data_IF_054968578084
#
_entry.id   IF_054968578084
#
_cell.length_a   1.000
_cell.length_b   1.000
_cell.length_c   1.000
_cell.angle_alpha   90.00
_cell.angle_beta   90.00
_cell.angle_gamma   90.00
#
_symmetry.space_group_name_H-M   'P 1'
#
loop_
_entity.id
_entity.type
_entity.pdbx_description
1 polymer ?
#
# COMPACT_ATOMS: atom_id res chain seq x y z
N UNK A 1 0.35 -12.03 30.17
CA UNK A 1 -0.47 -11.80 29.01
C UNK A 1 0.72 -11.65 27.76
N UNK A 2 0.77 -12.63 27.09
CA UNK A 2 1.23 -12.27 25.89
C UNK A 2 1.58 -10.96 25.31
N UNK A 3 2.33 -9.87 25.02
CA UNK A 3 1.71 -8.55 24.12
C UNK A 3 1.64 -8.68 23.30
N UNK A 4 0.61 -8.98 22.36
CA UNK A 4 0.51 -9.17 20.25
C UNK A 4 1.21 -7.92 19.79
N UNK A 5 1.95 -7.07 20.98
CA UNK A 5 2.64 -6.09 19.95
C UNK A 5 4.80 -6.41 19.73
N UNK A 6 4.41 -7.51 20.69
CA UNK A 6 6.00 -8.17 20.42
C UNK A 6 6.09 -9.41 19.55
N UNK A 7 5.22 -9.90 18.53
CA UNK A 7 4.86 -10.62 17.65
C UNK A 7 6.57 -11.31 17.11
N UNK A 8 6.95 -12.57 17.64
CA UNK A 8 8.07 -13.45 16.84
C UNK A 8 7.62 -13.55 14.90
N UNK A 9 8.55 -13.03 14.41
CA UNK A 9 9.49 -12.96 13.05
C UNK A 9 8.28 -14.44 12.57
N UNK A 10 8.83 -15.33 13.14
CA UNK A 10 7.97 -17.02 12.55
C UNK A 10 6.26 -16.77 12.49
N UNK A 11 5.71 -16.37 13.73
CA UNK A 11 4.11 -16.63 14.10
C UNK A 11 3.64 -15.52 12.78
N UNK A 12 4.00 -14.06 12.75
CA UNK A 12 3.54 -13.07 11.45
C UNK A 12 3.70 -13.80 10.83
N UNK A 13 4.80 -14.23 9.81
CA UNK A 13 5.37 -14.94 8.74
C UNK A 13 4.19 -15.69 8.06
N UNK A 14 4.17 -17.06 9.55
CA UNK A 14 3.25 -17.95 9.19
C UNK A 14 1.82 -17.43 8.92
N UNK A 15 1.21 -16.83 9.65
CA UNK A 15 -0.08 -16.25 9.60
C UNK A 15 -0.25 -15.27 7.99
N UNK A 16 0.82 -14.33 7.58
CA UNK A 16 0.90 -13.71 6.23
C UNK A 16 0.67 -14.83 5.39
N UNK A 17 1.65 -16.41 5.48
CA UNK A 17 1.02 -16.91 4.63
C UNK A 17 -0.20 -17.86 4.23
N UNK A 18 -0.33 -18.10 5.52
CA UNK A 18 -2.12 -18.39 5.57
C UNK A 18 -2.77 -17.54 4.88
N UNK A 19 -2.57 -16.21 4.96
CA UNK A 19 -4.04 -15.17 4.46
C UNK A 19 -3.28 -15.28 3.34
N UNK A 20 -2.36 -15.39 2.47
CA UNK A 20 -1.89 -15.20 1.24
C UNK A 20 -2.97 -16.08 0.64
N UNK A 21 -2.43 -17.47 1.42
CA UNK A 21 -2.78 -18.64 0.85
C UNK A 21 -4.30 -18.69 0.47
N UNK A 22 -5.08 -18.37 1.75
CA UNK A 22 -6.35 -18.45 2.06
C UNK A 22 -7.10 -17.62 0.25
N UNK A 23 -5.92 -16.56 0.56
CA UNK A 23 -7.30 -15.34 -0.70
C UNK A 23 -6.56 -15.88 -1.92
N UNK A 24 -5.48 -16.73 -2.16
CA UNK A 24 -5.22 -17.47 -3.58
C UNK A 24 -5.72 -18.50 -4.13
N UNK A 25 -6.49 -19.18 -2.61
CA UNK A 25 -7.49 -20.10 -2.66
C UNK A 25 -8.83 -19.90 -3.30
N UNK A 26 -8.88 -18.50 -2.87
CA UNK A 26 -11.05 -18.00 -2.83
C UNK A 26 -10.71 -17.26 -4.33
N UNK A 27 -10.11 -16.59 -4.82
CA UNK A 27 -9.93 -16.64 -5.87
C UNK A 27 -9.82 -17.09 -7.37
N UNK A 28 -9.29 -18.54 -6.80
CA UNK A 28 -8.94 -19.34 -7.58
C UNK A 28 -10.75 -20.19 -7.78
N UNK A 29 -11.63 -20.54 -6.57
CA UNK A 29 -12.52 -21.27 -6.27
C UNK A 29 -13.91 -20.60 -6.77
N UNK A 30 -13.73 -19.27 -6.68
CA UNK A 30 -14.75 -18.13 -7.00
C UNK A 30 -14.18 -17.32 -8.07
N UNK A 31 -14.25 -17.69 -9.28
CA UNK A 31 -14.08 -16.47 -10.40
C UNK A 31 -15.29 -15.91 -10.72
N UNK A 32 -15.14 -14.56 -9.68
CA UNK A 32 -16.36 -13.50 -9.90
C UNK A 32 -16.13 -13.34 -11.51
N UNK A 33 -17.16 -13.60 -12.27
CA UNK A 33 -17.32 -13.58 -13.84
C UNK A 33 -16.38 -12.69 -14.26
N UNK A 34 -15.74 -13.22 -15.06
CA UNK A 34 -13.90 -12.76 -15.22
C UNK A 34 -14.01 -12.89 -16.97
N UNK A 35 -14.94 -12.38 -17.72
CA UNK A 35 -14.73 -12.28 -19.04
C UNK A 35 -14.05 -10.89 -19.69
N UNK A 36 -13.51 -10.08 -18.40
CA UNK A 36 -12.50 -9.33 -18.67
C UNK A 36 -11.12 -9.21 -18.50
N UNK A 37 -10.81 -10.75 -18.17
CA UNK A 37 -9.01 -10.69 -17.51
C UNK A 37 -8.65 -12.35 -17.73
N UNK A 38 -9.15 -12.84 -19.17
CA UNK A 38 -8.20 -13.61 -19.74
C UNK A 38 -7.12 -12.77 -20.55
N UNK A 39 -6.05 -12.63 -20.29
CA UNK A 39 -4.92 -12.20 -20.89
C UNK A 39 -4.43 -13.86 -20.80
N UNK A 40 -4.75 -14.23 -22.01
CA UNK A 40 -4.05 -15.28 -23.22
C UNK A 40 -2.75 -15.46 -22.60
N UNK A 41 -1.93 -14.75 -22.00
CA UNK A 41 -0.62 -14.78 -21.43
C UNK A 41 0.16 -15.43 -20.47
N UNK A 42 -0.91 -15.96 -19.03
CA UNK A 42 -0.79 -16.08 -17.85
C UNK A 42 -1.70 -17.43 -17.44
N UNK A 43 -1.54 -18.38 -17.17
CA UNK A 43 -2.71 -19.30 -16.43
C UNK A 43 -2.86 -19.03 -14.77
N UNK A 44 -4.38 -18.89 -14.43
CA UNK A 44 -4.94 -18.37 -13.25
C UNK A 44 -3.86 -18.74 -11.98
N UNK A 45 -3.44 -19.59 -12.08
CA UNK A 45 -2.82 -20.04 -10.84
C UNK A 45 -1.48 -19.32 -10.78
N UNK A 46 -0.53 -19.22 -12.02
CA UNK A 46 0.70 -18.27 -11.98
C UNK A 46 0.82 -16.80 -11.65
N UNK A 47 -0.89 -16.45 -12.11
CA UNK A 47 -1.30 -15.21 -11.88
C UNK A 47 -1.16 -15.19 -10.26
N UNK A 48 -2.04 -16.15 -9.73
CA UNK A 48 -1.85 -16.22 -8.29
C UNK A 48 -0.86 -16.22 -7.25
N UNK A 49 -0.23 -17.00 -7.89
CA UNK A 49 1.32 -17.24 -6.98
C UNK A 49 2.00 -16.24 -7.18
N UNK A 50 2.19 -15.52 -8.38
CA UNK A 50 2.96 -14.23 -8.46
C UNK A 50 2.80 -13.03 -7.50
N UNK A 51 1.47 -12.95 -7.40
CA UNK A 51 0.33 -12.14 -6.65
C UNK A 51 1.01 -12.31 -5.23
N UNK A 52 0.89 -13.49 -4.90
CA UNK A 52 1.11 -13.63 -3.38
C UNK A 52 2.64 -13.44 -3.04
N UNK A 53 3.55 -13.99 -3.73
CA UNK A 53 4.56 -13.63 -3.91
C UNK A 53 5.36 -12.45 -3.53
N UNK A 54 4.67 -11.03 -4.39
CA UNK A 54 4.92 -10.10 -4.48
C UNK A 54 4.25 -9.25 -3.69
N UNK A 55 2.74 -9.85 -2.59
CA UNK A 55 2.43 -9.37 -1.17
C UNK A 55 3.25 -9.31 -0.27
N UNK A 56 3.49 -10.78 -0.12
CA UNK A 56 4.88 -11.07 0.74
C UNK A 56 6.11 -10.57 0.75
N UNK A 57 6.24 -10.32 -0.24
CA UNK A 57 7.72 -9.49 -0.57
C UNK A 57 7.06 -7.43 0.13
N UNK A 58 6.09 -7.57 -0.35
CA UNK A 58 5.97 -6.18 -0.02
C UNK A 58 5.11 -6.37 1.64
N UNK A 59 4.77 -7.29 2.24
CA UNK A 59 5.12 -6.99 3.61
C UNK A 59 6.36 -7.05 4.32
N UNK A 60 7.01 -7.79 4.04
CA UNK A 60 8.39 -7.51 4.01
C UNK A 60 9.39 -6.24 4.28
N UNK A 61 8.89 -5.53 2.77
CA UNK A 61 9.34 -4.65 3.04
C UNK A 61 8.90 -3.27 4.08
N UNK A 62 7.27 -3.39 4.40
CA UNK A 62 7.21 -2.50 5.08
C UNK A 62 7.26 -3.08 6.07
N UNK A 63 7.65 -3.50 7.00
CA UNK A 63 8.45 -4.19 8.24
C UNK A 63 9.65 -3.72 8.47
N UNK A 64 10.49 -3.86 7.21
CA UNK A 64 11.19 -3.62 7.36
C UNK A 64 11.77 -1.79 7.40
N UNK A 65 10.85 -0.93 7.10
CA UNK A 65 10.51 0.34 6.94
C UNK A 65 10.11 0.51 8.31
N UNK A 66 9.23 -0.07 8.56
CA UNK A 66 8.80 0.55 10.45
C UNK A 66 9.81 -0.02 11.41
N UNK A 67 10.47 -1.12 11.29
CA UNK A 67 11.65 -1.20 12.02
C UNK A 67 12.99 -0.24 11.77
N UNK A 68 13.12 0.28 10.76
CA UNK A 68 14.16 0.99 10.85
C UNK A 68 13.78 2.56 11.19
N UNK A 69 12.46 2.83 10.81
CA UNK A 69 12.09 4.11 11.48
C UNK A 69 11.89 4.16 12.96
N UNK A 70 12.00 3.05 13.45
CA UNK A 70 11.99 2.72 14.60
C UNK A 70 10.62 3.54 15.73
N UNK A 71 9.86 3.25 14.95
CA UNK A 71 8.34 3.37 15.01
C UNK A 71 7.94 2.34 16.49
N UNK A 72 8.62 1.25 16.43
CA UNK A 72 8.49 0.47 17.87
C UNK A 72 10.03 0.53 18.86
N UNK A 73 9.55 0.34 20.39
CA UNK A 73 10.78 0.36 20.97
C UNK A 73 11.60 -0.63 21.27
N UNK A 74 11.43 -1.77 20.18
CA UNK A 74 11.89 -2.89 20.27
C UNK A 74 11.48 -3.72 19.17
N UNK A 75 12.18 -4.74 18.44
CA UNK A 75 11.54 -5.64 17.27
C UNK A 75 10.70 -6.34 17.39
N UNK A 76 9.41 -5.87 16.33
CA UNK A 76 8.16 -6.08 16.21
C UNK A 76 8.16 -6.78 14.91
N UNK A 77 7.87 -7.58 14.82
CA UNK A 77 6.86 -8.40 13.28
C UNK A 77 5.36 -8.02 12.81
N UNK A 78 5.22 -7.35 13.59
CA UNK A 78 3.41 -7.09 13.54
C UNK A 78 2.97 -6.48 12.21
N UNK A 79 3.77 -5.55 11.64
CA UNK A 79 3.21 -4.97 10.28
C UNK A 79 3.36 -5.55 9.26
N UNK A 80 3.71 -7.42 9.47
CA UNK A 80 4.01 -7.85 8.66
C UNK A 80 2.28 -8.79 8.67
N UNK A 81 2.26 -9.08 9.74
CA UNK A 81 0.69 -9.72 9.87
C UNK A 81 -0.84 -8.56 9.48
N UNK A 82 -0.60 -7.69 9.77
CA UNK A 82 -1.61 -6.67 9.47
C UNK A 82 -1.51 -5.99 8.23
N UNK A 83 -0.58 -6.05 7.63
CA UNK A 83 -0.16 -5.61 5.91
C UNK A 83 -1.08 -7.00 5.29
N UNK A 84 -0.94 -8.27 5.77
CA UNK A 84 -1.45 -9.23 5.17
C UNK A 84 -3.52 -9.35 5.36
N UNK A 85 -3.59 -8.75 6.68
CA UNK A 85 -4.89 -8.69 6.81
C UNK A 85 -5.61 -7.89 5.64
N UNK A 86 -5.20 -6.31 5.99
CA UNK A 86 -5.31 -5.53 5.04
C UNK A 86 -5.60 -5.44 3.64
N UNK A 87 -4.12 -6.33 2.79
CA UNK A 87 -4.19 -6.61 1.79
C UNK A 87 -4.85 -7.60 1.20
N UNK A 88 -4.98 -8.61 2.19
CA UNK A 88 -5.54 -9.87 1.63
C UNK A 88 -7.42 -10.03 2.33
N UNK A 89 -7.02 -9.33 2.90
CA UNK A 89 -9.16 -9.46 3.82
C UNK A 89 -9.76 -8.78 3.09
N UNK A 90 -9.56 -7.50 2.30
CA UNK A 90 -10.08 -6.82 1.70
C UNK A 90 -10.37 -6.70 0.06
N UNK A 91 -9.27 -7.68 -0.92
CA UNK A 91 -9.39 -8.31 -1.67
C UNK A 91 -9.92 -8.92 -2.47
N UNK A 92 -10.82 -8.36 -3.04
CA UNK A 92 -11.78 -9.57 -4.33
C UNK A 92 -11.44 -8.81 -5.78
N UNK A 93 -10.16 -8.56 -6.01
CA UNK A 93 -9.78 -7.78 -6.89
C UNK A 93 -9.81 -9.17 -8.44
N UNK A 94 -10.59 -9.34 -9.64
CA UNK A 94 -10.01 -9.93 -10.15
C UNK A 94 -8.51 -9.88 -10.99
N UNK A 95 -8.05 -8.14 -11.28
CA UNK A 95 -6.57 -7.92 -11.48
C UNK A 95 -5.62 -8.41 -10.38
N UNK A 96 -5.65 -9.53 -9.62
CA UNK A 96 -4.92 -9.50 -8.25
C UNK A 96 -3.44 -9.20 -8.28
N UNK A 97 -3.05 -9.40 -9.69
CA UNK A 97 -1.15 -9.56 -9.67
C UNK A 97 -1.60 -8.07 -10.13
N UNK A 98 -2.36 -7.11 -10.84
CA UNK A 98 -1.58 -5.62 -10.89
C UNK A 98 -2.03 -4.94 -9.58
N UNK A 99 -2.85 -5.19 -8.56
CA UNK A 99 -3.01 -4.55 -7.28
C UNK A 99 -2.02 -5.34 -6.19
N UNK A 100 -1.33 -6.38 -6.50
CA UNK A 100 0.12 -6.60 -5.76
C UNK A 100 1.31 -6.08 -6.34
N UNK A 101 1.44 -5.89 -7.61
CA UNK A 101 2.55 -5.23 -8.08
C UNK A 101 2.31 -3.53 -8.01
N UNK A 102 1.02 -3.50 -7.99
CA UNK A 102 1.06 -1.84 -7.05
C UNK A 102 1.24 -1.80 -5.65
N UNK A 103 0.95 -2.73 -4.56
CA UNK A 103 1.54 -2.55 -3.49
C UNK A 103 2.19 -2.86 -3.12
N UNK A 104 3.23 -3.49 -4.03
CA UNK A 104 4.85 -3.64 -3.92
C UNK A 104 5.70 -2.72 -4.27
N UNK A 105 5.28 -2.07 -5.76
CA UNK A 105 6.16 -0.92 -6.32
C UNK A 105 5.93 0.51 -4.74
N UNK A 106 4.49 0.54 -4.65
CA UNK A 106 4.48 1.57 -3.55
C UNK A 106 5.12 1.31 -2.22
N UNK A 107 5.05 0.35 -1.98
CA UNK A 107 5.83 -0.46 -0.83
C UNK A 107 7.42 0.45 -0.99
N UNK A 108 8.20 -0.18 -1.64
CA UNK A 108 9.35 0.57 -2.15
C UNK A 108 9.37 1.88 -2.22
N UNK A 109 8.56 2.51 -2.98
CA UNK A 109 8.61 4.22 -2.78
C UNK A 109 8.53 4.93 -1.41
N UNK A 110 7.32 3.67 -0.36
CA UNK A 110 7.55 4.39 0.96
C UNK A 110 9.07 4.50 1.55
N UNK A 111 9.47 2.83 1.39
CA UNK A 111 10.83 2.61 1.80
C UNK A 111 11.92 3.89 1.82
N UNK A 112 11.91 3.87 0.28
CA UNK A 112 13.18 4.92 0.20
C UNK A 112 12.71 6.01 0.19
N UNK A 113 11.42 6.82 0.31
CA UNK A 113 11.16 7.86 0.81
C UNK A 113 11.46 8.51 2.06
N UNK A 114 11.14 7.49 3.00
CA UNK A 114 11.04 7.36 4.29
C UNK A 114 12.29 7.61 5.31
N UNK A 115 13.54 6.66 4.05
CA UNK A 115 14.93 6.55 4.59
C UNK A 115 15.34 7.71 4.15
N UNK A 116 15.16 8.56 3.10
CA UNK A 116 15.51 10.15 2.38
C UNK A 116 15.04 11.17 3.76
N UNK A 117 14.28 11.00 4.38
CA UNK A 117 13.73 11.64 5.43
C UNK A 117 14.20 11.41 6.84
N UNK A 118 15.34 10.58 6.57
CA UNK A 118 15.88 10.11 7.95
C UNK A 118 17.14 10.22 8.16
N UNK A 119 18.08 10.22 6.65
CA UNK A 119 19.45 10.43 6.92
C UNK A 119 19.62 11.74 5.87
N UNK A 120 19.61 12.51 6.38
CA UNK A 120 20.04 14.18 5.96
C UNK A 120 21.06 14.40 4.97
N UNK A 121 20.46 14.46 3.51
CA UNK A 121 21.20 14.19 2.14
C UNK A 121 21.33 12.85 1.59
N UNK A 122 20.87 12.23 1.81
CA UNK A 122 20.64 10.31 0.93
C UNK A 122 19.37 11.02 -0.31
N UNK A 123 20.42 12.03 -1.26
CA UNK A 123 19.99 11.78 -2.62
C UNK A 123 19.18 10.94 -3.69
N UNK A 124 20.00 9.27 -3.17
CA UNK A 124 19.70 8.57 -4.38
C UNK A 124 17.98 7.74 -3.50
N UNK A 125 18.65 7.59 -1.96
CA UNK A 125 17.18 7.28 -1.89
C UNK A 125 15.74 7.93 -2.04
N UNK A 126 15.97 9.62 -2.17
CA UNK A 126 14.77 10.48 -2.44
C UNK A 126 14.60 10.23 -4.34
N UNK A 127 15.59 9.61 -5.14
CA UNK A 127 15.31 9.80 -6.50
C UNK A 127 14.66 8.41 -7.01
N UNK A 128 15.32 7.07 -6.14
CA UNK A 128 15.00 5.94 -6.11
C UNK A 128 13.05 6.02 -5.53
N UNK A 129 12.76 6.88 -4.17
CA UNK A 129 11.45 6.70 -4.01
C UNK A 129 10.76 6.65 -4.87
N UNK A 130 11.07 8.41 -5.28
CA UNK A 130 10.21 8.92 -6.49
C UNK A 130 10.50 8.51 -7.87
N UNK A 131 11.58 7.90 -8.50
CA UNK A 131 11.17 6.90 -9.66
C UNK A 131 9.79 5.10 -9.45
N UNK A 132 10.48 5.00 -7.98
CA UNK A 132 9.06 4.22 -7.71
C UNK A 132 7.55 4.68 -7.85
N UNK A 133 6.78 5.72 -7.26
CA UNK A 133 6.28 6.31 -7.48
C UNK A 133 5.77 7.00 -8.88
N UNK A 134 6.96 7.21 -9.82
CA UNK A 134 6.12 7.45 -11.08
C UNK A 134 6.48 6.02 -11.89
N UNK A 135 6.58 4.53 -11.42
CA UNK A 135 6.23 3.36 -12.34
C UNK A 135 4.74 3.01 -11.95
N UNK A 136 4.53 3.79 -11.01
CA UNK A 136 2.97 3.38 -10.54
C UNK A 136 1.93 3.93 -11.03
N UNK A 137 1.78 5.06 -11.96
CA UNK A 137 0.81 4.91 -12.96
C UNK A 137 0.73 3.81 -14.15
N UNK A 138 2.09 3.92 -14.65
CA UNK A 138 2.80 2.87 -15.53
C UNK A 138 1.52 1.49 -15.43
N UNK A 139 1.75 0.62 -14.44
CA UNK A 139 1.05 -0.62 -13.77
C UNK A 139 -0.52 -0.46 -13.43
N UNK A 140 -0.92 0.80 -13.08
CA UNK A 140 -2.20 1.41 -12.85
C UNK A 140 -2.23 2.37 -12.78
N UNK A 141 -3.06 3.00 -13.88
CA UNK A 141 -2.84 4.64 -14.17
C UNK A 141 -3.64 5.58 -12.60
N UNK A 142 -4.78 4.64 -12.25
CA UNK A 142 -5.34 5.70 -11.39
C UNK A 142 -4.58 5.76 -10.23
N UNK A 143 -3.60 5.78 -9.86
CA UNK A 143 -2.10 5.29 -9.00
C UNK A 143 -1.61 6.57 -9.19
N UNK A 144 -1.66 7.23 -10.25
CA UNK A 144 -0.83 8.86 -10.35
C UNK A 144 -0.99 9.83 -9.17
N UNK A 145 -2.42 9.71 -8.81
CA UNK A 145 -2.94 10.62 -7.58
C UNK A 145 -1.99 9.78 -6.44
N UNK A 146 -1.17 9.29 -6.24
CA UNK A 146 -0.12 9.26 -5.07
C UNK A 146 1.14 10.13 -5.83
N UNK A 147 1.14 10.71 -6.73
CA UNK A 147 2.11 11.92 -6.91
C UNK A 147 2.26 12.81 -6.45
N UNK A 148 0.70 13.48 -5.41
CA UNK A 148 0.51 14.16 -4.49
C UNK A 148 1.50 14.30 -3.24
N UNK A 149 2.00 13.00 -3.09
CA UNK A 149 2.93 13.06 -2.07
C UNK A 149 3.99 13.48 -2.21
N UNK A 150 4.50 13.53 -3.20
CA UNK A 150 5.81 14.73 -3.62
C UNK A 150 5.82 16.35 -3.21
N UNK A 151 5.18 16.88 -3.12
CA UNK A 151 4.84 18.50 -2.79
C UNK A 151 4.96 18.02 -1.51
N UNK A 152 4.28 16.97 -0.49
CA UNK A 152 4.10 16.81 0.55
C UNK A 152 5.29 16.80 1.40
N UNK A 153 6.39 15.64 0.68
CA UNK A 153 7.43 15.59 1.28
C UNK A 153 8.91 16.45 1.31
N UNK A 154 8.55 17.30 0.14
CA UNK A 154 8.98 19.05 -0.55
C UNK A 154 9.08 20.14 1.06
N UNK A 155 7.29 19.53 1.57
CA UNK A 155 7.13 20.94 2.17
C UNK A 155 7.92 20.11 4.15
N UNK A 156 7.64 18.92 4.09
CA UNK A 156 7.91 18.12 5.23
C UNK A 156 9.07 18.26 5.35
N UNK A 157 10.19 18.12 4.36
CA UNK A 157 11.25 17.90 4.86
C UNK A 157 12.00 18.93 3.66
N UNK A 158 12.08 19.90 4.28
CA UNK A 158 12.34 21.41 3.79
C UNK A 158 13.53 20.75 2.54
N UNK A 159 13.57 20.56 1.33
CA UNK A 159 14.46 20.40 0.54
C UNK A 159 14.80 21.48 -0.33
N UNK A 160 15.82 21.37 -0.81
CA UNK A 160 16.86 22.33 -1.47
C UNK A 160 16.48 22.54 -3.04
N UNK A 161 16.55 23.32 -4.01
CA UNK A 161 16.18 23.85 -5.37
C UNK A 161 16.84 22.27 -5.96
N UNK A 162 18.14 21.98 -5.86
CA UNK A 162 18.65 21.13 -6.27
C UNK A 162 17.66 19.31 -5.89
N UNK A 163 17.43 19.05 -4.97
CA UNK A 163 16.82 18.04 -4.52
C UNK A 163 15.52 18.39 -5.14
N UNK A 164 14.29 19.09 -5.30
CA UNK A 164 13.36 19.04 -6.08
C UNK A 164 13.63 18.85 -7.22
N UNK A 165 14.85 18.93 -7.96
CA UNK A 165 15.09 18.74 -9.51
C UNK A 165 14.75 17.27 -9.22
N UNK A 166 15.89 16.62 -8.60
CA UNK A 166 15.78 15.43 -8.29
C UNK A 166 14.76 14.40 -8.01
N UNK A 167 14.12 14.81 -7.10
CA UNK A 167 12.43 14.24 -6.97
C UNK A 167 11.62 13.99 -8.37
N UNK A 168 11.35 15.80 -8.85
CA UNK A 168 10.96 15.66 -9.89
C UNK A 168 11.39 14.85 -11.43
N UNK A 169 13.00 14.98 -11.48
CA UNK A 169 13.51 13.91 -12.43
C UNK A 169 13.24 12.68 -12.44
N UNK A 170 13.31 12.02 -10.70
CA UNK A 170 12.89 10.63 -10.78
C UNK A 170 11.35 10.42 -11.14
N UNK A 171 10.42 10.89 -10.72
CA UNK A 171 9.50 10.77 -11.32
C UNK A 171 8.82 10.89 -12.60
N UNK A 172 8.85 11.63 -13.07
CA UNK A 172 9.03 11.70 -14.38
C UNK A 172 9.87 10.33 -15.21
N UNK A 173 10.82 10.43 -15.51
CA UNK A 173 11.54 9.53 -15.96
C UNK A 173 11.16 7.87 -16.14
N UNK A 174 10.47 7.45 -15.59
CA UNK A 174 9.79 6.13 -15.59
C UNK A 174 8.86 6.09 -17.00
N UNK A 175 8.06 7.43 -16.73
CA UNK A 175 6.83 7.68 -17.99
C UNK A 175 7.51 8.26 -18.87
N UNK A 176 8.32 9.08 -18.68
CA UNK A 176 9.43 9.44 -20.29
C UNK A 176 10.12 8.35 -20.60
N UNK A 177 10.38 7.46 -19.89
CA UNK A 177 10.59 5.94 -20.46
C UNK A 177 10.07 5.60 -21.04
N UNK A 178 8.84 5.41 -20.68
CA UNK A 178 7.84 4.30 -21.24
C UNK A 178 7.14 4.86 -22.33
N UNK A 179 6.58 6.06 -22.54
CA UNK A 179 6.22 6.45 -23.67
C UNK A 179 7.37 6.47 -24.96
N UNK A 180 8.37 6.74 -24.85
CA UNK A 180 9.73 6.53 -25.46
C UNK A 180 9.08 5.40 -26.22
N UNK A 181 9.72 3.94 -25.36
CA UNK A 181 9.55 2.57 -25.30
C UNK A 181 8.49 2.36 -26.59
N UNK A 182 6.99 3.02 -26.29
CA UNK A 182 5.49 3.00 -26.94
C UNK A 182 6.19 3.60 -27.79
N UNK A 183 6.51 4.42 -28.21
CA UNK A 183 6.80 5.35 -29.81
C UNK A 183 7.88 4.47 -30.64
N UNK A 184 9.12 3.55 -29.71
CA UNK A 184 10.05 3.01 -30.82
C UNK A 184 9.33 1.36 -30.56
N UNK A 185 7.98 0.98 -30.33
CA UNK A 185 7.32 -0.10 -31.07
C UNK A 185 6.53 0.50 -31.90
N UNK A 186 6.46 1.59 -32.30
CA UNK A 186 5.13 2.30 -33.47
C UNK A 186 4.09 2.80 -32.74
N UNK A 187 3.87 3.04 -31.41
CA UNK A 187 2.60 4.15 -31.40
C UNK A 187 3.31 4.96 -31.11
N UNK A 188 2.53 6.10 -30.20
CA UNK A 188 2.74 7.41 -30.30
C UNK A 188 3.72 7.90 -29.33
N UNK A 189 4.10 8.81 -29.01
CA UNK A 189 4.85 9.19 -28.33
C UNK A 189 4.18 9.90 -26.94
N UNK A 190 2.55 10.50 -27.05
CA UNK A 190 1.36 10.77 -25.81
C UNK A 190 0.35 9.90 -25.26
N UNK A 191 0.86 8.44 -26.31
CA UNK A 191 -0.01 7.55 -26.21
C UNK A 191 -0.47 7.04 -24.96
N UNK A 192 0.67 6.85 -24.05
CA UNK A 192 0.65 6.46 -23.14
C UNK A 192 -0.14 7.58 -21.97
N UNK A 193 0.74 8.71 -22.37
CA UNK A 193 0.01 10.14 -21.29
C UNK A 193 -1.77 9.82 -21.90
N UNK A 194 -2.10 10.16 -22.95
CA UNK A 194 -3.75 9.89 -23.37
C UNK A 194 -4.33 8.30 -22.39
N UNK A 195 -3.69 7.42 -22.63
CA UNK A 195 -4.35 6.02 -22.01
C UNK A 195 -4.19 6.17 -20.50
N UNK A 196 -3.46 6.78 -19.52
CA UNK A 196 -3.57 6.87 -18.50
C UNK A 196 -4.58 8.27 -18.01
N UNK A 197 -4.51 9.35 -18.69
CA UNK A 197 -5.90 10.33 -18.71
C UNK A 197 -7.29 9.36 -19.08
N UNK A 198 -7.69 9.04 -20.26
CA UNK A 198 -8.61 8.16 -20.43
C UNK A 198 -9.04 7.04 -19.22
N UNK A 199 -8.01 6.19 -18.89
CA UNK A 199 -8.36 5.15 -17.63
C UNK A 199 -8.78 6.17 -16.40
N UNK A 200 -8.22 7.22 -15.75
CA UNK A 200 -8.35 7.51 -15.05
C UNK A 200 -9.72 8.33 -14.79
N UNK A 201 -10.72 8.65 -15.68
CA UNK A 201 -12.21 8.81 -16.00
C UNK A 201 -12.88 7.80 -16.54
N UNK A 202 -12.53 6.34 -16.80
CA UNK A 202 -13.15 5.67 -17.03
C UNK A 202 -13.89 5.21 -15.54
N UNK A 203 -15.36 4.60 -16.27
CA UNK A 203 -15.67 3.88 -14.76
C UNK A 203 -15.24 2.70 -14.55
N UNK A 204 -14.27 2.05 -13.27
CA UNK A 204 -14.25 1.20 -12.75
C UNK A 204 -14.98 0.03 -13.39
N UNK A 205 -14.21 -1.01 -13.55
CA UNK A 205 -15.06 -2.53 -13.36
C UNK A 205 -16.04 -3.06 -12.60
N UNK A 206 -15.71 -2.39 -11.24
CA UNK A 206 -16.32 -3.08 -9.60
C UNK A 206 -16.14 -2.02 -8.85
N UNK A 207 -17.48 -1.35 -9.05
CA UNK A 207 -17.61 -0.42 -7.94
C UNK A 207 -17.54 -0.48 -6.25
N UNK A 208 -17.51 0.29 -5.54
CA UNK A 208 -17.79 0.26 -4.12
C UNK A 208 -18.86 -0.19 -3.74
N UNK A 209 -20.04 0.01 -4.58
CA UNK A 209 -21.40 -0.67 -4.34
C UNK A 209 -21.52 -2.00 -4.75
N UNK A 210 -20.49 -2.76 -4.82
CA UNK A 210 -20.31 -4.44 -5.24
C UNK A 210 -19.29 -4.96 -4.07
N UNK A 211 -19.08 -4.40 -3.25
CA UNK A 211 -18.35 -5.03 -1.99
C UNK A 211 -19.40 -6.06 -0.70
N UNK A 212 -18.74 -6.76 -1.18
CA UNK A 212 -19.68 -7.94 0.27
C UNK A 212 -19.48 -6.89 1.44
N UNK A 213 -20.64 -7.37 2.14
CA UNK A 213 -21.10 -6.67 3.82
C UNK A 213 -19.96 -7.25 4.40
N UNK A 214 -19.65 -8.20 4.72
CA UNK A 214 -18.43 -8.41 5.58
C UNK A 214 -17.15 -7.72 5.04
N UNK A 215 -16.66 -7.30 3.75
CA UNK A 215 -15.53 -6.16 3.80
C UNK A 215 -16.28 -5.27 4.58
N UNK A 216 -17.17 -4.09 4.57
CA UNK A 216 -17.88 -3.49 5.43
C UNK A 216 -17.68 -3.40 6.51
N UNK A 217 -18.01 -4.43 7.12
CA UNK A 217 -17.52 -4.62 8.99
C UNK A 217 -16.42 -5.24 9.05
N UNK A 218 -15.18 -5.08 8.11
CA UNK A 218 -13.69 -5.46 8.15
C UNK A 218 -13.56 -3.96 8.21
N UNK A 219 -13.56 -2.87 7.50
CA UNK A 219 -13.63 -1.46 7.35
C UNK A 219 -14.30 -0.68 8.23
N UNK A 220 -15.39 -1.24 8.78
CA UNK A 220 -16.16 -0.43 10.30
C UNK A 220 -14.92 -0.96 11.58
N UNK A 221 -14.68 -2.01 11.87
CA UNK A 221 -13.62 -2.59 12.76
C UNK A 221 -12.20 -1.77 12.38
N UNK A 222 -11.43 -1.84 11.29
CA UNK A 222 -10.47 -0.84 10.82
C UNK A 222 -10.55 0.48 11.25
N UNK A 223 -11.57 1.16 10.71
CA UNK A 223 -11.74 2.67 10.94
C UNK A 223 -11.56 3.15 12.26
N UNK A 224 -11.51 3.04 13.59
CA UNK A 224 -11.84 3.70 14.86
C UNK A 224 -9.81 3.23 15.62
N UNK A 225 -9.51 1.89 14.93
CA UNK A 225 -7.74 1.65 14.58
C UNK A 225 -7.39 3.03 14.14
N UNK A 226 -7.92 3.38 12.84
CA UNK A 226 -6.84 4.21 12.29
C UNK A 226 -7.05 5.53 12.31
N UNK A 227 -8.43 6.04 12.84
CA UNK A 227 -8.48 7.10 13.76
C UNK A 227 -7.46 7.73 14.62
N UNK A 228 -7.57 6.35 15.72
CA UNK A 228 -6.78 6.24 17.14
C UNK A 228 -5.16 6.78 16.43
N UNK A 229 -4.87 5.88 15.40
CA UNK A 229 -3.12 5.99 15.29
C UNK A 229 -2.78 7.37 14.59
N UNK A 230 -4.01 8.09 13.91
CA UNK A 230 -4.02 9.10 12.96
C UNK A 230 -3.85 10.41 14.37
N UNK A 231 -4.91 10.27 15.32
CA UNK A 231 -4.99 11.45 16.33
C UNK A 231 -3.45 10.85 17.59
N UNK A 232 -3.16 9.98 17.97
CA UNK A 232 -1.88 9.49 18.69
C UNK A 232 -0.54 10.73 17.70
N UNK A 233 -0.91 10.16 16.77
CA UNK A 233 0.53 10.60 15.79
C UNK A 233 0.55 12.37 15.71
N UNK A 234 -0.50 12.96 15.88
CA UNK A 234 -1.07 14.28 15.75
C UNK A 234 -0.93 14.68 17.25
N UNK A 235 -1.32 14.49 18.34
CA UNK A 235 -1.48 14.49 19.60
C UNK A 235 -0.07 14.16 20.30
N UNK A 236 0.45 13.08 19.86
CA UNK A 236 2.04 13.13 20.43
C UNK A 236 3.23 14.11 20.13
N UNK A 237 2.87 14.38 18.47
CA UNK A 237 4.12 14.94 17.81
C UNK A 237 5.19 15.43 18.46
N UNK A 238 5.31 16.38 19.65
CA UNK A 238 6.11 16.92 20.16
C UNK A 238 7.09 15.39 21.13
N UNK A 239 6.54 14.78 21.44
CA UNK A 239 6.74 13.70 22.14
C UNK A 239 8.25 12.58 21.35
N UNK A 240 7.66 13.02 19.86
CA UNK A 240 8.45 11.49 18.70
C UNK A 240 10.03 12.46 18.50
N UNK A 241 10.22 11.56 18.07
CA UNK A 241 12.02 11.77 17.51
C UNK A 241 11.22 12.24 15.91
N UNK A 242 12.10 13.10 15.70
CA UNK A 242 11.62 14.28 14.41
C UNK A 242 11.81 13.31 13.26
N UNK A 243 12.67 12.27 12.88
CA UNK A 243 12.39 11.22 11.83
C UNK A 243 11.25 10.78 11.85
N UNK A 244 10.59 9.61 13.15
CA UNK A 244 9.54 9.32 13.31
C UNK A 244 7.93 9.82 12.71
N UNK A 245 7.85 11.70 13.13
CA UNK A 245 7.24 11.98 13.51
C UNK A 245 6.88 12.67 11.97
N UNK A 246 7.65 12.80 11.20
CA UNK A 246 7.98 12.81 9.56
C UNK A 246 7.66 11.66 8.84
N UNK A 247 7.67 10.53 9.48
CA UNK A 247 7.46 9.33 8.75
C UNK A 247 5.82 8.98 8.84
N UNK A 248 5.29 9.39 10.36
CA UNK A 248 3.58 8.63 10.76
C UNK A 248 3.31 10.25 9.52
N UNK A 249 3.32 11.30 9.52
CA UNK A 249 2.83 12.70 9.05
C UNK A 249 2.75 11.85 7.50
N UNK A 250 3.65 11.43 6.48
CA UNK A 250 3.84 10.89 5.32
C UNK A 250 2.69 9.64 5.25
N UNK A 251 2.81 8.76 5.67
CA UNK A 251 2.18 7.69 5.73
C UNK A 251 0.64 8.03 5.87
N UNK A 252 0.14 8.81 6.68
CA UNK A 252 -0.75 9.52 7.23
C UNK A 252 -1.13 10.59 5.72
N UNK A 253 -0.87 11.01 5.10
CA UNK A 253 -0.68 11.87 4.31
C UNK A 253 -1.33 10.82 3.15
N UNK A 254 -0.27 9.65 2.58
CA UNK A 254 -0.35 9.04 1.94
C UNK A 254 -1.28 8.08 1.94
N UNK A 255 -2.33 8.02 3.11
CA UNK A 255 -3.11 7.13 3.25
C UNK A 255 -4.62 7.98 3.26
N UNK A 256 -4.57 9.28 3.24
CA UNK A 256 -5.61 10.15 2.74
C UNK A 256 -5.26 10.57 1.32
N UNK A 257 -4.84 10.36 0.53
CA UNK A 257 -4.38 10.42 -0.57
C UNK A 257 -4.93 8.99 -1.52
N UNK A 258 -4.85 8.10 -0.87
CA UNK A 258 -5.11 6.47 -1.31
C UNK A 258 -6.70 6.45 -1.15
N UNK A 259 -7.27 6.47 0.19
CA UNK A 259 -8.88 7.12 0.43
C UNK A 259 -9.25 8.21 -0.54
N UNK A 260 -9.13 9.15 -0.62
CA UNK A 260 -10.07 10.08 -1.59
C UNK A 260 -9.44 9.84 -3.37
N UNK A 261 -8.56 8.76 -3.60
CA UNK A 261 -8.47 8.56 -4.66
C UNK A 261 -9.50 7.33 -5.20
N UNK A 262 -9.69 6.77 -4.33
CA UNK A 262 -10.68 5.87 -4.04
C UNK A 262 -12.21 6.42 -4.13
N UNK A 263 -12.58 7.39 -3.70
CA UNK A 263 -13.47 8.15 -3.34
C UNK A 263 -13.66 8.61 -4.55
N UNK A 264 -12.77 9.29 -5.04
CA UNK A 264 -13.11 10.66 -6.03
C UNK A 264 -12.44 10.41 -7.52
N UNK A 265 -11.82 9.11 -7.72
CA UNK A 265 -11.30 9.27 -9.06
C UNK A 265 -12.12 8.14 -10.12
N UNK A 266 -13.31 7.95 -10.94
CA UNK A 266 -13.97 6.77 -11.33
C UNK A 266 -13.28 5.75 -11.72
N UNK A 267 -12.10 5.84 -12.24
CA UNK A 267 -11.07 4.86 -13.07
C UNK A 267 -10.37 3.85 -11.69
N UNK A 268 -10.73 4.29 -10.40
CA UNK A 268 -9.94 4.15 -9.01
C UNK A 268 -10.76 2.86 -8.59
N UNK A 269 -10.79 1.62 -8.94
CA UNK A 269 -11.48 0.40 -8.53
C UNK A 269 -11.06 0.18 -7.12
N UNK A 270 -11.74 -1.20 -6.94
CA UNK A 270 -10.92 -2.36 -5.43
C UNK A 270 -9.79 -2.64 -5.88
N UNK A 271 -8.59 -2.28 -7.14
CA UNK A 271 -7.44 -2.68 -7.27
C UNK A 271 -6.56 -1.73 -7.05
N UNK A 272 -6.62 -0.74 -6.28
CA UNK A 272 -5.91 0.34 -5.51
C UNK A 272 -5.92 0.08 -4.00
N UNK A 273 -6.36 -0.70 -3.26
CA UNK A 273 -6.87 -1.18 -1.71
C UNK A 273 -5.69 -2.21 -1.66
N UNK A 274 -4.63 -2.70 -1.91
CA UNK A 274 -3.20 -3.44 -1.51
C UNK A 274 -2.66 -2.24 -1.30
N UNK A 275 -2.32 -1.16 -2.05
CA UNK A 275 -1.94 -0.27 -2.34
C UNK A 275 -1.99 0.90 -1.15
N UNK A 276 -2.99 1.02 -0.98
CA UNK A 276 -3.66 1.91 0.37
C UNK A 276 -3.14 0.94 1.76
N UNK A 277 -3.46 -0.70 1.61
CA UNK A 277 -2.86 -0.70 2.65
C UNK A 277 -1.65 -0.61 3.22
N UNK A 278 -0.45 -0.36 2.69
CA UNK A 278 0.76 0.04 2.94
C UNK A 278 0.86 1.23 4.02
N UNK A 279 0.09 2.48 3.69
CA UNK A 279 0.60 3.49 4.49
C UNK A 279 -0.25 3.16 5.75
N UNK A 280 -1.77 2.46 6.01
CA UNK A 280 -3.28 1.15 6.57
C UNK A 280 -2.22 0.97 7.36
N UNK A 281 -1.16 0.12 6.91
CA UNK A 281 -0.08 -1.08 7.49
C UNK A 281 0.87 0.17 9.19
N UNK A 282 1.49 0.84 8.76
CA UNK A 282 2.61 1.70 9.18
C UNK A 282 1.36 2.42 10.47
N UNK A 283 0.41 2.93 9.91
CA UNK A 283 -0.81 3.49 10.80
C UNK A 283 -1.07 2.94 12.25
N UNK A 284 -1.58 1.77 11.66
CA UNK A 284 -2.55 0.61 12.57
C UNK A 284 -1.47 0.02 13.44
N UNK A 285 -0.54 -0.34 12.71
CA UNK A 285 1.15 -0.99 13.77
C UNK A 285 1.62 0.22 14.92
N UNK A 286 1.50 1.36 14.45
CA UNK A 286 1.65 2.73 15.72
C UNK A 286 0.57 2.70 16.15
N UNK A 287 -0.70 2.51 15.81
CA UNK A 287 -1.82 2.45 17.20
C UNK A 287 -1.99 1.67 18.08
N UNK A 288 -2.00 0.24 17.66
CA UNK A 288 -1.71 -0.83 18.58
C UNK A 288 -0.44 -0.77 19.25
N UNK A 289 0.83 -0.15 19.14
CA UNK A 289 1.68 -0.06 19.58
C UNK A 289 1.66 1.03 21.07
N UNK A 290 0.77 1.82 21.05
CA UNK A 290 0.44 3.12 21.72
C UNK A 290 -0.69 2.66 22.45
N UNK A 291 -1.81 1.59 22.30
CA UNK A 291 -3.05 1.39 22.43
C UNK A 291 -2.52 0.38 24.04
N UNK A 292 -3.09 0.29 25.27
CA UNK A 292 -3.41 -0.31 26.18
C UNK A 292 -3.60 -2.02 25.36
N UNK A 293 -2.86 -2.76 25.93
CA UNK A 293 -2.16 -4.19 25.73
C UNK A 293 -3.09 -4.89 25.93
N UNK A 294 -4.48 -4.57 26.48
CA UNK A 294 -5.81 -5.57 26.34
C UNK A 294 -6.79 -4.93 24.94
N UNK A 295 -6.77 -3.50 24.79
CA UNK A 295 -7.79 -3.14 23.67
C UNK A 295 -6.42 -3.70 22.49
N UNK A 296 -5.85 -3.25 22.59
CA UNK A 296 -4.59 -4.02 21.10
C UNK A 296 -4.97 -5.50 21.03
N UNK A 297 -4.48 -6.29 21.79
CA UNK A 297 -4.94 -7.75 21.95
C UNK A 297 -6.40 -7.65 20.75
N UNK A 298 -7.71 -6.86 21.83
CA UNK A 298 -9.00 -7.48 21.22
C UNK A 298 -9.22 -6.81 19.88
N UNK A 299 -8.88 -5.70 19.27
CA UNK A 299 -8.47 -4.84 18.06
C UNK A 299 -7.95 -6.24 17.05
N UNK A 300 -6.66 -6.69 17.34
CA UNK A 300 -5.69 -7.63 16.37
C UNK A 300 -6.72 -9.11 16.72
N UNK A 301 -7.53 -9.69 17.48
CA UNK A 301 -8.19 -10.65 17.20
C UNK A 301 -9.21 -10.93 16.90
N UNK A 302 -9.90 -9.27 16.90
CA UNK A 302 -11.65 -9.15 16.06
C UNK A 302 -11.15 -9.16 14.08
N UNK A 303 -9.73 -8.59 14.39
CA UNK A 303 -9.70 -8.22 12.69
C UNK A 303 -9.23 -9.25 12.08
N UNK A 304 -8.43 -10.12 12.68
CA UNK A 304 -8.06 -11.20 12.25
C UNK A 304 -9.32 -12.69 12.18
N UNK A 305 -10.12 -12.48 13.10
CA UNK A 305 -11.07 -13.52 13.04
C UNK A 305 -11.86 -12.86 11.85
N UNK A 306 -11.83 -11.35 11.15
CA UNK A 306 -12.90 -10.96 10.56
C UNK A 306 -12.55 -11.79 9.15
N UNK A 307 -11.12 -11.76 8.99
CA UNK A 307 -10.50 -11.67 7.91
C UNK A 307 -10.98 -13.41 7.75
N UNK A 308 -10.02 -13.94 8.06
CA UNK A 308 -10.60 -15.04 8.10
C UNK A 308 -11.70 -15.84 7.92
N UNK A 309 -12.94 -15.34 8.46
CA UNK A 309 -14.43 -15.50 8.36
C UNK A 309 -14.30 -14.99 6.51
N UNK A 310 -14.11 -13.93 6.11
CA UNK A 310 -13.99 -13.34 4.99
C UNK A 310 -13.58 -13.88 3.91
N UNK A 311 -12.40 -14.71 4.52
CA UNK A 311 -11.77 -15.54 3.14
C UNK A 311 -11.95 -17.16 2.97
N UNK A 312 -12.64 -17.58 4.16
CA UNK A 312 -13.68 -19.23 4.26
C UNK A 312 -15.21 -18.55 3.66
N UNK A 313 -15.46 -18.02 3.83
CA UNK A 313 -17.08 -17.85 3.23
C UNK A 313 -17.08 -16.65 2.42
#
# INVERSE_FOLDING_TARGET
>A
MISITRQTTAFAIILLLTTILLCSVRVYINPFDIELAESEFMPRWWSALLSGLMLFVAAIIINRTTVKIGLFGGFSALPVSIFGFFACGVLVSPNMAIAAATALVLSFGILFLLRSIQTVGEKEALFTGALMLGVLPIIYPPTIVFALILPIVMITAPLNIRQTIIITTGYLLPVLGASYLNWYLGGEISGLAISIWEQLFAPSAIGIADVPVVVWIIVAVTIPLLLYGIAQGIYNRYAMLVPIRKSIQIAICMFIIGIAALLFVPGCGITIIPAIAAPATIIASFALDKMDSKWANWFYIAILALVVIHLIF
#
